data_IF_427016332784
#
_entry.id   IF_427016332784
#
_cell.length_a   1.000
_cell.length_b   1.000
_cell.length_c   1.000
_cell.angle_alpha   90.00
_cell.angle_beta   90.00
_cell.angle_gamma   90.00
#
_symmetry.space_group_name_H-M   'P 1'
#
loop_
_entity.id
_entity.type
_entity.pdbx_description
1 polymer ?
#
# COMPACT_ATOMS: atom_id res chain seq x y z
N UNK A 1 17.42 38.94 3.88
CA UNK A 1 16.56 38.88 2.51
C UNK A 1 16.33 36.98 2.24
N UNK A 2 17.55 36.62 1.29
CA UNK A 2 17.80 35.11 1.44
C UNK A 2 17.08 34.36 2.02
N UNK A 3 17.38 34.51 3.25
CA UNK A 3 16.60 33.27 4.19
C UNK A 3 15.15 32.86 4.23
N UNK A 4 14.33 34.64 3.98
CA UNK A 4 12.50 34.61 3.62
C UNK A 4 11.99 34.28 2.44
N UNK A 5 13.52 34.39 1.49
CA UNK A 5 12.68 33.57 0.05
C UNK A 5 13.06 32.28 0.31
N UNK A 6 14.21 31.87 0.44
CA UNK A 6 14.29 30.41 0.56
C UNK A 6 13.31 29.48 2.15
N UNK A 7 12.47 30.40 2.41
CA UNK A 7 11.55 29.55 3.42
C UNK A 7 10.55 29.81 3.04
N UNK A 8 9.35 30.96 1.93
CA UNK A 8 8.81 30.94 1.19
C UNK A 8 8.81 30.14 -0.25
N UNK A 9 9.86 29.62 -0.42
CA UNK A 9 9.91 28.61 -1.60
C UNK A 9 10.02 27.55 -0.84
N UNK A 10 10.71 26.93 0.33
CA UNK A 10 10.19 25.75 0.80
C UNK A 10 8.97 25.34 1.55
N UNK A 11 8.50 26.50 1.85
CA UNK A 11 6.73 26.40 2.22
C UNK A 11 5.89 26.27 0.94
N UNK A 12 6.39 26.98 -0.14
CA UNK A 12 5.21 26.43 -1.43
C UNK A 12 5.05 25.12 -1.90
N UNK A 13 7.18 24.86 -2.05
CA UNK A 13 6.73 23.30 -2.63
C UNK A 13 6.21 22.19 -1.50
N UNK A 14 6.32 22.55 0.28
CA UNK A 14 5.59 21.49 0.88
C UNK A 14 3.90 21.46 0.57
N UNK A 15 3.36 22.99 0.59
CA UNK A 15 1.50 22.97 0.62
C UNK A 15 1.58 22.29 -0.79
N UNK A 16 2.42 22.33 -2.01
CA UNK A 16 2.07 21.78 -3.39
C UNK A 16 1.98 20.01 -3.00
N UNK A 17 2.87 20.08 -2.59
CA UNK A 17 3.40 18.06 -2.38
C UNK A 17 2.00 17.57 -1.11
N UNK A 18 1.66 18.90 -0.07
CA UNK A 18 0.77 17.98 0.63
C UNK A 18 -0.63 18.12 0.12
N UNK A 19 -0.75 18.93 -1.26
CA UNK A 19 -2.53 19.21 -1.79
C UNK A 19 -2.31 17.77 -3.05
N UNK A 20 -1.37 17.58 -3.38
CA UNK A 20 -1.29 16.37 -4.51
C UNK A 20 -1.26 15.22 -3.82
N UNK A 21 -0.90 15.14 -2.22
CA UNK A 21 -0.93 13.76 -1.75
C UNK A 21 -2.26 13.66 -1.12
N UNK A 22 -3.03 14.35 -0.90
CA UNK A 22 -4.39 15.05 0.25
C UNK A 22 -5.42 14.80 -1.22
N UNK A 23 -4.84 14.77 -2.75
CA UNK A 23 -5.40 14.59 -3.67
C UNK A 23 -6.08 13.21 -3.89
N UNK A 24 -4.50 12.47 -3.97
CA UNK A 24 -4.33 11.05 -4.35
C UNK A 24 -4.85 9.98 -3.05
N UNK A 25 -4.72 10.69 -1.98
CA UNK A 25 -5.60 9.84 -0.70
C UNK A 25 -7.31 10.01 -1.23
N UNK A 26 -8.10 11.27 -1.46
CA UNK A 26 -9.14 11.61 -1.73
C UNK A 26 -9.62 10.66 -2.63
N UNK A 27 -8.94 10.24 -3.84
CA UNK A 27 -9.29 9.66 -5.14
C UNK A 27 -9.35 8.49 -4.57
N UNK A 28 -8.62 7.73 -3.70
CA UNK A 28 -8.53 6.31 -3.15
C UNK A 28 -9.40 6.14 -2.44
N UNK A 29 -9.94 7.21 -1.82
CA UNK A 29 -11.26 6.93 -0.92
C UNK A 29 -12.80 6.93 -1.64
N UNK A 30 -12.36 7.74 -2.83
CA UNK A 30 -13.47 7.50 -3.77
C UNK A 30 -13.97 6.65 -4.76
N UNK A 31 -12.40 5.78 -4.72
CA UNK A 31 -12.75 4.66 -5.43
C UNK A 31 -12.89 3.18 -4.50
N UNK A 32 -12.64 3.05 -3.10
CA UNK A 32 -13.25 2.36 -2.52
C UNK A 32 -14.43 2.73 -2.08
N UNK A 33 -15.56 3.93 -2.10
CA UNK A 33 -16.46 4.50 -1.93
C UNK A 33 -17.64 4.04 -2.78
N UNK A 34 -16.87 4.39 -4.02
CA UNK A 34 -17.79 3.67 -5.65
C UNK A 34 -17.97 1.91 -5.56
N UNK A 35 -17.01 1.21 -5.45
CA UNK A 35 -16.99 -0.12 -4.57
C UNK A 35 -18.25 -0.49 -3.58
N UNK A 36 -18.35 0.22 -2.47
CA UNK A 36 -18.88 -0.07 -1.23
C UNK A 36 -20.66 1.10 -1.71
N UNK A 37 -20.80 1.60 -3.05
CA UNK A 37 -21.99 1.69 -3.58
C UNK A 37 -22.45 1.21 -4.42
N UNK A 38 -21.65 0.20 -5.35
CA UNK A 38 -21.86 -0.83 -5.93
C UNK A 38 -22.38 -1.84 -5.21
N UNK A 39 -22.06 -2.46 -4.37
CA UNK A 39 -22.64 -3.49 -3.47
C UNK A 39 -24.10 -2.97 -2.55
N UNK A 40 -23.93 -1.90 -2.36
CA UNK A 40 -24.93 -1.40 -1.91
C UNK A 40 -26.33 -1.02 -2.86
N UNK A 41 -26.21 -0.68 -4.18
CA UNK A 41 -27.02 -0.39 -4.90
C UNK A 41 -27.48 -2.03 -5.65
N UNK A 42 -26.53 -3.26 -5.33
CA UNK A 42 -26.83 -4.39 -5.63
C UNK A 42 -26.64 -4.89 -7.01
N UNK A 43 -25.58 -3.85 -7.69
CA UNK A 43 -24.77 -4.33 -8.77
C UNK A 43 -24.21 -5.25 -8.96
N UNK A 44 -23.25 -5.72 -7.92
CA UNK A 44 -22.28 -6.73 -7.16
C UNK A 44 -23.33 -7.82 -6.42
N UNK A 45 -23.69 -9.19 -6.82
CA UNK A 45 -23.94 -9.99 -6.13
C UNK A 45 -22.83 -10.83 -5.36
N UNK A 46 -23.05 -11.34 -4.07
CA UNK A 46 -22.16 -11.94 -3.03
C UNK A 46 -21.16 -13.03 -4.48
N UNK A 47 -21.32 -13.68 -5.17
CA UNK A 47 -21.23 -14.48 -6.04
C UNK A 47 -20.41 -13.51 -7.21
N UNK A 48 -20.73 -12.34 -7.36
CA UNK A 48 -19.62 -11.94 -8.25
C UNK A 48 -18.49 -11.24 -7.29
N UNK A 49 -18.54 -10.65 -6.19
CA UNK A 49 -17.42 -10.09 -5.82
C UNK A 49 -16.65 -10.93 -5.17
N UNK A 50 -17.08 -11.98 -5.00
CA UNK A 50 -16.32 -13.74 -4.67
C UNK A 50 -15.23 -13.85 -5.95
N UNK A 51 -15.96 -14.10 -7.20
CA UNK A 51 -15.56 -14.41 -8.29
C UNK A 51 -14.59 -12.82 -8.95
N UNK A 52 -14.74 -11.75 -8.62
CA UNK A 52 -14.00 -10.52 -9.19
C UNK A 52 -12.43 -10.71 -7.67
N UNK A 53 -12.92 -10.88 -6.50
CA UNK A 53 -11.70 -11.02 -5.64
C UNK A 53 -11.13 -11.87 -6.10
N UNK A 54 -11.10 -13.29 -6.80
CA UNK A 54 -10.47 -14.40 -6.81
C UNK A 54 -9.91 -14.24 -8.47
N UNK A 55 -9.95 -13.40 -8.88
CA UNK A 55 -9.63 -13.34 -10.50
C UNK A 55 -8.81 -12.06 -9.97
N UNK A 56 -8.75 -10.56 -9.15
CA UNK A 56 -7.79 -9.91 -9.10
C UNK A 56 -6.40 -10.95 -8.03
N UNK A 57 -7.04 -11.73 -6.99
CA UNK A 57 -5.89 -12.18 -6.27
C UNK A 57 -5.15 -13.28 -6.91
N UNK A 58 -5.79 -14.22 -8.41
CA UNK A 58 -5.44 -15.40 -8.92
C UNK A 58 -4.48 -14.84 -10.24
N UNK A 59 -5.13 -14.38 -10.66
CA UNK A 59 -4.58 -13.34 -12.05
C UNK A 59 -3.67 -11.56 -12.40
N UNK A 60 -4.71 -11.03 -11.86
CA UNK A 60 -4.30 -9.78 -12.08
C UNK A 60 -3.07 -9.27 -11.48
N UNK A 61 -3.43 -9.72 -9.55
CA UNK A 61 -2.02 -9.47 -9.00
C UNK A 61 -0.68 -10.32 -9.32
N UNK A 62 -0.79 -11.25 -9.84
CA UNK A 62 0.77 -12.06 -9.99
C UNK A 62 0.74 -11.66 -11.71
N UNK A 63 -0.03 -11.25 -12.79
CA UNK A 63 0.41 -10.31 -14.13
C UNK A 63 0.58 -8.81 -13.83
N UNK A 64 0.47 -8.41 -12.55
CA UNK A 64 1.20 -6.82 -12.15
C UNK A 64 2.45 -6.63 -11.71
N UNK A 65 2.48 -8.34 -10.80
CA UNK A 65 3.63 -7.87 -10.05
C UNK A 65 4.88 -7.94 -11.46
N UNK A 66 4.48 -9.34 -12.16
CA UNK A 66 5.42 -9.65 -13.25
C UNK A 66 5.30 -8.78 -13.86
N UNK A 67 4.25 -8.24 -14.15
CA UNK A 67 4.70 -6.56 -15.36
C UNK A 67 5.14 -5.62 -14.95
N UNK A 68 5.52 -5.68 -13.96
CA UNK A 68 6.15 -4.31 -13.04
C UNK A 68 8.23 -4.78 -13.03
N UNK A 69 7.96 -6.37 -12.63
CA UNK A 69 9.46 -6.34 -12.07
C UNK A 69 10.05 -6.77 -13.67
N UNK A 70 9.65 -7.19 -14.45
CA UNK A 70 10.19 -7.70 -15.80
C UNK A 70 10.46 -6.47 -16.78
N UNK A 71 9.33 -5.64 -16.99
CA UNK A 71 9.35 -4.53 -17.69
C UNK A 71 9.87 -3.16 -17.43
N UNK A 72 10.15 -2.84 -15.88
CA UNK A 72 10.51 -1.69 -14.87
C UNK A 72 12.03 -1.52 -14.83
N UNK A 73 12.24 -2.60 -13.74
CA UNK A 73 13.74 -3.54 -13.47
C UNK A 73 14.69 -3.96 -14.63
N UNK A 74 16.19 -3.12 -14.82
CA UNK A 74 17.06 -3.57 -15.47
C UNK A 74 17.80 -5.12 -14.48
N UNK A 75 18.38 -5.27 -15.51
CA UNK A 75 19.16 -6.62 -14.32
C UNK A 75 20.32 -6.47 -13.06
N UNK A 76 20.54 -5.43 -13.59
CA UNK A 76 21.69 -5.05 -12.59
C UNK A 76 20.51 -4.48 -11.36
N UNK A 77 19.53 -3.94 -11.63
CA UNK A 77 18.85 -3.08 -10.43
C UNK A 77 18.16 -4.52 -9.46
N UNK A 78 17.98 -5.38 -10.19
CA UNK A 78 17.41 -6.76 -9.36
C UNK A 78 17.81 -7.10 -7.96
N UNK A 79 19.54 -7.76 -8.36
CA UNK A 79 19.71 -7.99 -7.26
C UNK A 79 20.66 -7.46 -5.42
N UNK A 80 20.54 -5.85 -6.05
CA UNK A 80 20.39 -4.60 -5.34
C UNK A 80 19.51 -4.88 -4.28
N UNK A 81 18.40 -4.88 -4.73
CA UNK A 81 17.12 -4.49 -4.48
C UNK A 81 16.27 -5.62 -3.85
N UNK A 82 17.28 -6.98 -3.75
CA UNK A 82 16.65 -8.04 -2.86
C UNK A 82 16.77 -7.99 -1.83
N UNK A 83 17.56 -6.94 -1.10
CA UNK A 83 17.13 -6.61 0.59
C UNK A 83 15.61 -5.63 0.76
N UNK A 84 14.66 -5.76 -0.58
CA UNK A 84 13.59 -4.96 0.32
C UNK A 84 12.67 -5.99 0.42
N UNK A 85 12.56 -7.33 0.21
CA UNK A 85 11.82 -8.46 1.00
C UNK A 85 11.76 -8.17 2.43
N UNK A 86 13.33 -8.27 2.60
CA UNK A 86 13.39 -8.37 4.55
C UNK A 86 13.14 -7.17 5.08
N UNK A 87 13.25 -5.64 4.19
CA UNK A 87 12.05 -4.81 4.72
C UNK A 87 10.83 -4.67 5.15
N UNK A 88 10.12 -5.58 4.64
CA UNK A 88 8.80 -6.27 4.49
C UNK A 88 8.72 -6.95 5.65
N UNK A 89 9.42 -8.24 5.24
CA UNK A 89 9.62 -8.96 7.00
C UNK A 89 9.73 -8.60 7.91
N UNK A 90 10.52 -7.59 8.41
CA UNK A 90 10.91 -6.31 9.56
C UNK A 90 9.46 -5.71 9.88
N UNK A 91 9.23 -5.30 8.81
CA UNK A 91 7.74 -4.60 8.90
C UNK A 91 6.52 -5.35 9.21
N UNK A 92 6.77 -6.43 9.18
CA UNK A 92 5.72 -7.45 9.40
C UNK A 92 5.95 -7.61 10.89
N UNK A 93 7.07 -8.33 11.43
CA UNK A 93 7.14 -8.37 12.23
C UNK A 93 7.31 -7.85 13.63
N UNK A 94 7.25 -6.36 13.33
CA UNK A 94 7.45 -5.20 14.16
C UNK A 94 5.76 -5.29 14.36
N UNK A 95 5.47 -5.05 13.61
CA UNK A 95 3.67 -4.91 13.47
C UNK A 95 3.07 -6.20 14.31
N UNK A 96 3.83 -7.10 14.15
CA UNK A 96 3.10 -8.47 14.92
C UNK A 96 3.72 -8.11 16.57
N UNK A 97 5.04 -7.84 16.52
CA UNK A 97 5.10 -7.56 17.80
C UNK A 97 4.61 -6.33 19.01
N UNK A 98 4.13 -5.52 17.62
CA UNK A 98 3.32 -4.28 18.61
C UNK A 98 1.59 -5.00 18.88
N UNK A 99 1.35 -5.39 18.19
CA UNK A 99 -0.40 -6.04 17.73
C UNK A 99 -0.45 -6.67 18.77
N UNK A 100 0.51 -7.71 18.86
CA UNK A 100 0.09 -9.13 20.17
C UNK A 100 -0.12 -8.53 21.44
N UNK A 101 1.15 -7.86 21.81
CA UNK A 101 0.97 -7.34 23.11
C UNK A 101 -0.54 -6.06 23.61
N UNK A 102 -0.73 -5.39 22.68
CA UNK A 102 -1.20 -4.30 22.56
C UNK A 102 -2.94 -5.02 22.31
N UNK A 103 -2.79 -5.62 21.60
CA UNK A 103 -4.05 -6.71 21.45
C UNK A 103 -4.58 -7.08 22.78
N UNK A 104 -3.97 -8.13 23.61
CA UNK A 104 -4.16 -8.41 24.79
C UNK A 104 -4.21 -7.48 25.89
N UNK A 105 -3.54 -6.39 25.67
CA UNK A 105 -3.93 -4.82 26.84
C UNK A 105 -5.04 -4.23 26.31
N UNK A 106 -6.18 -4.29 25.33
CA UNK A 106 -7.27 -4.23 24.80
C UNK A 106 -8.21 -4.97 25.63
N UNK A 107 -7.68 -6.23 25.90
CA UNK A 107 -8.77 -7.16 26.37
C UNK A 107 -9.27 -7.83 25.47
N UNK A 108 -8.45 -8.04 24.08
CA UNK A 108 -9.33 -9.02 22.88
C UNK A 108 -8.55 -10.53 23.33
N UNK A 109 -9.79 -11.41 22.87
CA UNK A 109 -9.26 -12.87 23.18
C UNK A 109 -9.56 -13.49 22.16
N UNK A 110 -9.09 -14.47 22.05
CA UNK A 110 -9.40 -16.06 20.90
C UNK A 110 -9.24 -15.52 19.58
N UNK A 111 -10.28 -15.21 18.85
CA UNK A 111 -10.87 -15.04 17.59
C UNK A 111 -10.69 -13.43 17.37
N UNK A 112 -10.90 -13.01 18.19
CA UNK A 112 -11.15 -11.02 18.03
C UNK A 112 -9.06 -10.48 18.48
N UNK A 113 -8.21 -11.52 18.74
CA UNK A 113 -7.34 -11.00 19.40
C UNK A 113 -6.25 -11.55 17.82
N UNK A 114 -6.43 -12.84 17.60
CA UNK A 114 -6.32 -13.17 16.39
C UNK A 114 -6.58 -12.20 15.04
N UNK A 115 -7.42 -11.59 15.01
CA UNK A 115 -8.12 -10.74 14.07
C UNK A 115 -7.06 -9.01 13.91
N UNK A 116 -7.28 -8.85 14.92
CA UNK A 116 -6.34 -7.35 15.40
C UNK A 116 -4.87 -7.88 15.19
N UNK A 117 -4.76 -8.90 15.33
CA UNK A 117 -3.00 -9.01 15.50
C UNK A 117 -2.41 -9.21 13.92
N UNK A 118 -3.80 -10.04 13.11
CA UNK A 118 -3.51 -9.98 11.37
C UNK A 118 -3.63 -9.09 10.94
N UNK A 119 -4.69 -7.92 11.09
CA UNK A 119 -5.01 -6.53 10.69
C UNK A 119 -3.64 -5.48 11.04
N UNK A 120 -2.84 -5.69 11.55
CA UNK A 120 -1.92 -4.63 12.11
C UNK A 120 -0.60 -5.51 11.48
N UNK A 121 -0.17 -6.65 11.41
CA UNK A 121 1.13 -7.46 11.31
C UNK A 121 0.65 -6.82 9.56
N UNK A 122 -0.07 -7.81 8.47
CA UNK A 122 -0.69 -7.54 7.59
C UNK A 122 -1.48 -6.47 6.38
N UNK A 123 -0.27 -4.86 6.28
CA UNK A 123 -0.89 -3.53 5.75
C UNK A 123 -1.24 -3.85 4.33
N UNK A 124 -2.19 -3.34 4.16
CA UNK A 124 -2.33 -3.09 2.53
C UNK A 124 -1.49 -1.95 2.17
N UNK A 125 -0.67 -2.35 1.79
CA UNK A 125 1.09 -1.64 1.14
C UNK A 125 0.52 -1.88 -0.54
N UNK A 126 0.14 -2.41 -1.13
CA UNK A 126 0.22 -2.55 -2.37
C UNK A 126 -0.87 -1.01 -2.82
N UNK A 127 -2.21 -0.74 -2.80
CA UNK A 127 -3.29 -0.43 -2.91
C UNK A 127 -3.03 1.02 -2.35
N UNK A 128 -2.26 1.31 -0.99
CA UNK A 128 -2.29 2.34 -0.45
C UNK A 128 -1.01 3.08 -1.15
N UNK A 129 0.07 2.55 -0.87
CA UNK A 129 1.49 2.94 -1.21
C UNK A 129 1.50 3.01 -2.57
N UNK A 130 1.49 2.52 -3.44
CA UNK A 130 1.26 2.60 -5.13
C UNK A 130 1.13 4.10 -5.67
N UNK A 131 -0.02 4.46 -5.30
CA UNK A 131 0.10 6.03 -5.71
C UNK A 131 1.35 6.95 -5.21
N UNK A 132 1.77 6.59 -3.66
CA UNK A 132 2.93 7.75 -3.42
C UNK A 132 3.98 7.04 -3.88
N UNK A 133 4.39 5.88 -4.44
CA UNK A 133 6.10 5.58 -4.91
C UNK A 133 5.99 6.06 -5.92
N UNK A 134 4.69 5.70 -7.26
CA UNK A 134 4.81 6.32 -8.40
C UNK A 134 4.96 7.98 -8.05
N UNK A 135 4.71 8.95 -7.23
CA UNK A 135 5.24 10.04 -6.79
C UNK A 135 6.61 10.16 -6.37
N UNK A 136 7.01 9.38 -5.54
CA UNK A 136 8.30 10.11 -4.89
C UNK A 136 9.29 9.35 -5.47
N UNK A 137 9.12 8.05 -6.39
CA UNK A 137 9.88 7.37 -7.28
C UNK A 137 9.62 6.75 -8.55
N UNK A 138 9.48 8.26 -9.47
CA UNK A 138 9.06 8.26 -10.54
C UNK A 138 9.40 6.95 -11.36
N UNK A 139 8.50 6.36 -12.17
CA UNK A 139 9.08 5.30 -13.51
C UNK A 139 9.69 3.68 -12.21
N UNK A 140 10.38 3.91 -11.46
CA UNK A 140 10.71 2.37 -10.97
C UNK A 140 10.07 2.10 -9.55
N UNK A 141 9.21 3.29 -8.93
CA UNK A 141 7.94 2.72 -7.51
C UNK A 141 7.73 1.81 -7.41
N UNK A 142 6.79 1.54 -8.55
CA UNK A 142 5.69 0.29 -8.58
C UNK A 142 6.86 -1.11 -8.43
N UNK A 143 7.59 -1.10 -9.06
CA UNK A 143 8.15 -2.03 -9.28
C UNK A 143 8.89 -2.28 -8.01
N UNK A 144 9.45 -1.75 -7.48
CA UNK A 144 10.40 -1.59 -6.19
C UNK A 144 9.67 -1.80 -5.11
N UNK A 145 8.30 -1.41 -5.23
CA UNK A 145 7.27 -1.57 -3.98
C UNK A 145 6.74 -3.40 -4.25
N UNK A 146 6.62 -3.67 -5.55
CA UNK A 146 6.07 -5.24 -5.21
C UNK A 146 7.02 -6.20 -5.46
N UNK A 147 8.85 -6.10 -5.52
CA UNK A 147 9.60 -6.33 -5.00
C UNK A 147 9.92 -6.69 -3.85
N UNK A 148 9.64 -5.53 -2.84
CA UNK A 148 9.59 -5.12 -1.29
C UNK A 148 7.99 -6.28 -0.68
N UNK A 149 6.94 -5.95 -1.45
CA UNK A 149 6.10 -7.38 -1.14
C UNK A 149 6.17 -8.35 -1.40
N UNK A 150 7.40 -9.28 -2.00
CA UNK A 150 7.60 -10.87 -1.69
C UNK A 150 8.05 -11.19 -1.20
N UNK A 151 8.49 -10.40 0.15
CA UNK A 151 9.07 -10.58 1.84
C UNK A 151 7.54 -10.93 2.66
#
# INVERSE_FOLDING_TARGET
MLNLWLFQSQSFFIMNDIYTIAGKIIFLICLIGSGCLAKKWKLLSEKGEHELSKLLIDFFWPALIFYNIVNVLHRDELLPNLLLPLSAMVTALTGFAIAYPVGRFLGYRDARHAMFVYHVTICNFVFMVLPFVKMMIPGKGPALLFIHNLG
#
